data_IF_094932262450
#
_entry.id   IF_094932262450
#
_cell.length_a   1.000
_cell.length_b   1.000
_cell.length_c   1.000
_cell.angle_alpha   90.00
_cell.angle_beta   90.00
_cell.angle_gamma   90.00
#
_symmetry.space_group_name_H-M   'P 1'
#
loop_
_entity.id
_entity.type
_entity.pdbx_description
1 polymer ?
#
# COMPACT_ATOMS: atom_id res chain seq x y z
N UNK A 1 35.26 7.05 -6.52
CA UNK A 1 34.11 7.19 -6.23
C UNK A 1 33.35 6.59 -6.95
N UNK A 2 32.27 5.48 -6.38
CA UNK A 2 31.48 4.95 -7.60
C UNK A 2 30.10 5.97 -7.82
N UNK A 3 29.99 6.01 -8.76
CA UNK A 3 28.67 6.68 -9.11
C UNK A 3 27.46 5.85 -9.02
N UNK A 4 26.77 6.33 -7.97
CA UNK A 4 25.64 6.00 -7.09
C UNK A 4 24.09 5.86 -7.94
N UNK A 5 24.02 4.92 -9.36
CA UNK A 5 22.86 5.08 -10.29
C UNK A 5 21.37 4.74 -9.41
N UNK A 6 20.31 5.98 -9.07
CA UNK A 6 18.96 5.58 -8.68
C UNK A 6 18.39 5.20 -9.58
N UNK A 7 17.04 4.55 -9.75
CA UNK A 7 15.72 4.77 -10.88
C UNK A 7 14.49 5.01 -9.89
N UNK A 8 13.65 5.70 -10.36
CA UNK A 8 12.42 5.55 -9.66
C UNK A 8 11.76 4.12 -9.99
N UNK A 9 10.71 3.91 -8.91
CA UNK A 9 9.96 3.09 -9.26
C UNK A 9 8.34 3.26 -9.20
N UNK A 10 7.20 2.85 -9.26
CA UNK A 10 6.08 3.16 -9.30
C UNK A 10 5.77 1.57 -8.32
N UNK A 11 5.93 1.61 -7.26
CA UNK A 11 5.69 -0.56 -7.20
C UNK A 11 4.44 -0.29 -6.49
N UNK A 12 3.77 0.49 -5.95
CA UNK A 12 2.52 0.46 -5.56
C UNK A 12 1.27 -0.14 -6.87
N UNK A 13 1.61 0.88 -8.06
CA UNK A 13 0.78 0.64 -9.06
C UNK A 13 1.32 -0.93 -10.02
N UNK A 14 2.52 -1.34 -9.87
CA UNK A 14 2.99 -2.22 -10.17
C UNK A 14 2.44 -3.44 -9.62
N UNK A 15 2.68 -3.37 -7.95
CA UNK A 15 2.05 -4.46 -7.56
C UNK A 15 0.49 -4.96 -7.30
N UNK A 16 -0.45 -3.96 -7.79
CA UNK A 16 -1.87 -3.82 -8.21
C UNK A 16 -1.80 -4.15 -9.04
N UNK A 17 -0.99 -4.14 -10.51
CA UNK A 17 -1.04 -4.76 -11.82
C UNK A 17 -0.92 -5.74 -11.77
N UNK A 18 -0.23 -6.83 -10.99
CA UNK A 18 0.16 -8.01 -11.30
C UNK A 18 -0.81 -8.75 -9.84
N UNK A 19 -1.25 -8.09 -9.08
CA UNK A 19 -2.54 -8.68 -8.04
C UNK A 19 -1.43 -9.35 -7.15
N UNK A 20 0.00 -9.49 -7.11
CA UNK A 20 0.54 -11.00 -6.70
C UNK A 20 1.98 -10.49 -6.29
N UNK A 21 1.99 -9.96 -4.81
CA UNK A 21 3.35 -9.43 -3.74
C UNK A 21 4.55 -9.91 -4.59
N UNK A 22 4.64 -11.81 -4.54
CA UNK A 22 5.84 -12.35 -4.90
C UNK A 22 5.54 -12.60 -6.62
N UNK A 23 4.46 -12.76 -7.30
CA UNK A 23 5.23 -12.30 -8.49
C UNK A 23 5.71 -11.03 -8.91
N UNK A 24 5.25 -9.87 -8.33
CA UNK A 24 6.17 -8.97 -8.70
C UNK A 24 7.50 -8.69 -8.29
N UNK A 25 7.58 -8.99 -6.71
CA UNK A 25 9.05 -9.41 -6.60
C UNK A 25 9.77 -10.32 -7.18
N UNK A 26 9.72 -11.25 -7.87
CA UNK A 26 10.47 -12.71 -8.31
C UNK A 26 10.99 -11.87 -9.66
N UNK A 27 9.35 -10.97 -10.48
CA UNK A 27 9.95 -10.67 -11.83
C UNK A 27 10.45 -9.20 -11.82
N UNK A 28 10.69 -8.12 -10.55
CA UNK A 28 11.47 -6.89 -10.82
C UNK A 28 12.77 -7.39 -10.14
N UNK A 29 13.49 -8.77 -9.62
CA UNK A 29 14.45 -9.32 -8.76
C UNK A 29 14.65 -8.26 -7.61
N UNK A 30 13.70 -7.89 -6.63
CA UNK A 30 13.47 -7.19 -5.36
C UNK A 30 13.61 -8.52 -4.18
N UNK A 31 14.13 -9.27 -4.70
CA UNK A 31 13.82 -10.25 -3.55
C UNK A 31 14.53 -10.09 -2.43
N UNK A 32 15.44 -9.45 -2.19
CA UNK A 32 16.82 -8.40 -1.01
C UNK A 32 15.81 -7.53 -0.37
N UNK A 33 15.00 -6.67 -1.10
CA UNK A 33 14.20 -5.74 -0.71
C UNK A 33 12.87 -6.02 -0.51
N UNK A 34 12.22 -7.02 -0.72
CA UNK A 34 11.09 -7.64 -0.48
C UNK A 34 10.49 -6.54 1.02
N UNK A 35 10.45 -7.03 2.62
CA UNK A 35 10.46 -6.56 3.29
C UNK A 35 10.47 -5.01 3.34
N UNK A 36 11.10 -4.23 2.70
CA UNK A 36 11.14 -2.86 2.76
C UNK A 36 9.88 -2.53 1.54
N UNK A 37 9.48 -3.16 0.59
CA UNK A 37 8.76 -2.90 0.12
C UNK A 37 7.28 -2.97 0.62
N UNK A 38 6.89 -4.30 1.00
CA UNK A 38 5.66 -4.49 2.20
C UNK A 38 5.63 -3.78 3.08
N UNK A 39 6.31 -3.62 3.82
CA UNK A 39 6.02 -2.29 4.80
C UNK A 39 5.42 -0.71 4.36
N UNK A 40 5.82 -0.39 2.99
CA UNK A 40 5.74 0.61 2.54
C UNK A 40 4.07 0.38 2.04
N UNK A 41 3.77 -0.63 1.01
CA UNK A 41 2.45 -1.05 1.17
C UNK A 41 1.63 -1.07 2.17
N UNK A 42 2.29 -1.55 3.21
CA UNK A 42 1.41 -1.20 4.86
C UNK A 42 1.29 0.59 5.23
N UNK A 43 1.92 0.88 4.86
CA UNK A 43 1.69 2.52 5.18
C UNK A 43 1.25 2.84 4.17
N UNK A 44 1.43 2.51 3.03
CA UNK A 44 0.01 3.25 2.46
C UNK A 44 -1.28 3.39 2.33
N UNK A 45 -1.58 1.95 2.83
CA UNK A 45 -2.49 1.12 3.11
C UNK A 45 -3.04 2.53 4.49
N UNK A 46 -2.61 2.82 5.53
CA UNK A 46 -2.85 3.51 6.41
C UNK A 46 -3.16 5.37 5.82
N UNK A 47 -2.14 5.37 5.00
CA UNK A 47 -2.25 6.83 4.50
C UNK A 47 -3.00 6.47 3.49
N UNK A 48 -3.28 5.94 2.94
CA UNK A 48 -4.57 5.86 1.88
C UNK A 48 -6.38 5.70 2.95
N UNK A 49 -6.41 5.31 4.15
CA UNK A 49 -7.59 5.74 4.76
C UNK A 49 -7.16 6.93 5.86
N UNK A 50 -6.10 7.90 6.48
CA UNK A 50 -5.81 9.11 6.31
C UNK A 50 -6.95 10.42 5.37
N UNK A 51 -6.15 9.70 4.09
CA UNK A 51 -6.73 10.91 3.07
C UNK A 51 -7.99 10.29 3.04
N UNK A 52 -8.59 9.38 3.35
CA UNK A 52 -10.33 9.15 3.38
C UNK A 52 -11.14 10.07 4.02
N UNK A 53 -10.50 10.92 4.99
CA UNK A 53 -11.24 11.55 6.00
C UNK A 53 -11.10 12.67 5.26
N UNK A 54 -10.28 13.29 4.32
CA UNK A 54 -10.76 14.81 3.91
C UNK A 54 -11.27 14.54 2.39
N UNK A 55 -11.92 15.36 1.45
CA UNK A 55 -12.43 15.05 0.49
C UNK A 55 -11.49 16.88 -0.16
N UNK A 56 -11.01 16.44 -1.46
CA UNK A 56 -10.56 17.79 -2.37
C UNK A 56 -11.49 18.53 -2.69
N UNK A 57 -11.64 20.01 -3.00
CA UNK A 57 -12.74 20.74 -3.33
C UNK A 57 -12.85 20.57 -4.95
N UNK A 58 -12.52 19.52 -5.96
CA UNK A 58 -12.06 19.31 -7.21
C UNK A 58 -12.94 18.32 -7.48
N UNK A 59 -13.25 17.46 -6.55
CA UNK A 59 -14.22 15.77 -6.56
C UNK A 59 -14.98 15.76 -5.23
N UNK A 60 -15.99 15.04 -5.74
CA UNK A 60 -17.13 14.79 -4.74
C UNK A 60 -17.01 13.70 -2.76
N UNK A 61 -16.82 13.82 -2.65
CA UNK A 61 -16.51 12.83 -1.21
C UNK A 61 -17.23 11.13 -1.54
N UNK A 62 -17.87 11.02 -1.79
CA UNK A 62 -18.16 9.38 -2.39
C UNK A 62 -17.19 8.53 -3.71
N UNK A 63 -16.79 9.53 -4.88
CA UNK A 63 -16.07 9.73 -5.68
C UNK A 63 -14.59 9.68 -5.06
N UNK A 64 -13.81 10.61 -3.90
CA UNK A 64 -13.05 10.28 -3.44
C UNK A 64 -12.78 9.01 -2.46
N UNK A 65 -13.76 9.08 -2.01
CA UNK A 65 -13.36 7.90 -1.09
C UNK A 65 -13.69 6.56 -1.67
N UNK A 66 -14.75 6.89 -2.55
CA UNK A 66 -14.53 4.97 -3.26
C UNK A 66 -12.94 4.51 -4.31
N UNK A 67 -12.29 5.61 -4.54
CA UNK A 67 -11.19 5.54 -5.51
C UNK A 67 -10.51 5.51 -4.28
N UNK A 68 -9.94 5.34 -3.37
CA UNK A 68 -9.25 5.46 -2.39
C UNK A 68 -9.54 4.19 -1.80
N UNK A 69 -11.01 3.42 -1.26
CA UNK A 69 -11.15 2.49 -0.68
C UNK A 69 -11.28 1.41 -1.27
N UNK A 70 -10.95 1.17 -2.95
CA UNK A 70 -10.88 0.49 -3.77
C UNK A 70 -9.37 0.27 -3.73
N UNK A 71 -8.30 0.83 -4.13
CA UNK A 71 -7.21 1.05 -3.55
C UNK A 71 -6.46 0.08 -2.49
N UNK A 72 -7.16 0.67 -1.59
CA UNK A 72 -6.64 0.39 -0.20
C UNK A 72 -7.24 -1.09 0.08
N UNK A 73 -8.70 -1.46 -0.03
CA UNK A 73 -8.65 -2.87 -0.36
C UNK A 73 -7.91 -4.04 -1.17
N UNK A 74 -7.86 -3.77 -2.47
CA UNK A 74 -7.10 -4.29 -3.12
C UNK A 74 -5.34 -5.01 -2.72
N UNK A 75 -4.74 -3.32 -2.36
CA UNK A 75 -3.80 -3.65 -1.41
C UNK A 75 -3.30 -4.36 -0.37
N UNK A 76 -4.73 -4.25 0.21
CA UNK A 76 -4.87 -4.79 2.06
C UNK A 76 -4.85 -6.38 1.40
N UNK A 77 -5.97 -6.85 0.87
CA UNK A 77 -5.89 -8.42 0.10
C UNK A 77 -4.48 -8.98 -0.08
N UNK A 78 -4.23 -8.32 -1.20
CA UNK A 78 -1.92 -9.20 -1.46
C UNK A 78 -1.59 -8.65 -0.50
N UNK A 79 -1.56 -8.00 0.71
CA UNK A 79 -0.59 -7.61 1.90
C UNK A 79 -1.53 -9.06 2.50
N UNK A 80 -2.62 -9.14 2.84
CA UNK A 80 -2.89 -10.14 3.69
C UNK A 80 -2.37 -11.43 3.55
N UNK A 81 -2.59 -11.87 2.01
CA UNK A 81 -1.48 -12.89 1.23
C UNK A 81 -0.25 -13.17 1.68
N UNK A 82 0.37 -12.45 1.94
CA UNK A 82 2.15 -12.38 2.19
C UNK A 82 1.92 -12.97 3.77
N UNK A 83 1.38 -12.00 4.53
CA UNK A 83 1.47 -11.96 5.56
C UNK A 83 -0.04 -11.89 6.53
N UNK A 84 -0.33 -12.50 6.91
CA UNK A 84 -2.14 -11.86 7.26
C UNK A 84 -1.63 -11.29 8.84
N UNK A 85 -1.01 -11.64 9.55
CA UNK A 85 -0.56 -11.57 10.82
C UNK A 85 -0.13 -10.09 10.85
N UNK A 86 0.99 -9.71 10.19
CA UNK A 86 1.65 -8.16 10.46
C UNK A 86 0.53 -7.34 9.90
N UNK A 87 -0.21 -8.03 8.37
CA UNK A 87 -1.34 -6.81 7.76
C UNK A 87 -2.46 -6.28 8.99
N UNK A 88 -2.90 -7.34 9.87
CA UNK A 88 -3.71 -7.31 10.39
C UNK A 88 -3.93 -6.29 11.83
N UNK A 89 -2.40 -6.52 12.19
CA UNK A 89 -1.84 -5.62 13.62
C UNK A 89 -1.75 -4.11 12.91
N UNK A 90 -1.52 -3.91 11.46
CA UNK A 90 -0.98 -2.75 11.26
C UNK A 90 -2.50 -1.90 11.21
N UNK A 91 -3.30 -2.74 10.51
CA UNK A 91 -4.28 -2.22 10.60
C UNK A 91 -5.92 -1.96 11.39
N UNK A 92 -5.57 -2.45 12.43
CA UNK A 92 -6.05 -3.02 13.73
C UNK A 92 -5.23 -1.36 14.70
N UNK A 93 -4.12 -0.36 14.20
CA UNK A 93 -3.76 0.56 14.62
C UNK A 93 -4.41 1.66 14.19
N UNK A 94 -5.25 1.69 12.83
CA UNK A 94 -6.14 2.95 12.09
C UNK A 94 -7.28 2.31 13.33
N UNK A 95 -7.70 1.42 13.84
CA UNK A 95 -9.05 1.29 14.35
C UNK A 95 -8.93 1.81 15.63
N UNK A 96 -8.43 1.51 16.41
CA UNK A 96 -7.68 2.11 17.32
C UNK A 96 -7.61 3.61 17.80
N UNK A 97 -6.87 4.13 16.67
CA UNK A 97 -6.96 5.52 17.00
C UNK A 97 -9.03 6.74 16.62
N UNK A 98 -9.98 5.59 16.32
CA UNK A 98 -11.24 6.10 16.03
C UNK A 98 -11.58 6.41 17.31
N UNK A 99 -11.10 5.70 18.49
CA UNK A 99 -11.86 5.29 20.09
C UNK A 99 -10.54 6.04 20.75
N UNK A 100 -9.85 7.27 20.45
CA UNK A 100 -8.90 7.67 21.71
C UNK A 100 -9.59 9.11 21.69
#
# INVERSE_FOLDING_TARGET
MHDLRTSPVWAAGEVLEFGDFNKYVTSKSLQKQEGMVFRHLLRLILLLAEFAQLTPPETTEDAWRGDLDDVGSQLTEICRAVDPTSTEKILAEVAGEETA
#
